data_IF_183860578796
#
_entry.id   IF_183860578796
#
_cell.length_a   1.000
_cell.length_b   1.000
_cell.length_c   1.000
_cell.angle_alpha   90.00
_cell.angle_beta   90.00
_cell.angle_gamma   90.00
#
_symmetry.space_group_name_H-M   'P 1'
#
loop_
_entity.id
_entity.type
_entity.pdbx_description
1 polymer ?
#
# COMPACT_ATOMS: atom_id res chain seq x y z
N UNK A 1 18.19 -24.39 -20.65
CA UNK A 1 17.20 -23.72 -19.08
C UNK A 1 16.74 -22.54 -19.31
N UNK A 2 16.54 -21.73 -19.47
CA UNK A 2 15.84 -20.26 -19.96
C UNK A 2 14.09 -21.19 -20.30
N UNK A 3 14.36 -21.76 -21.41
CA UNK A 3 12.91 -21.78 -22.53
C UNK A 3 12.00 -22.71 -21.35
N UNK A 4 12.32 -23.94 -20.77
CA UNK A 4 11.68 -24.34 -19.75
C UNK A 4 11.56 -23.76 -18.96
N UNK A 5 11.82 -22.80 -18.07
CA UNK A 5 11.15 -21.71 -17.19
C UNK A 5 10.25 -21.02 -17.75
N UNK A 6 10.52 -20.74 -19.02
CA UNK A 6 9.23 -19.17 -19.59
C UNK A 6 7.98 -20.24 -19.93
N UNK A 7 8.19 -21.69 -20.17
CA UNK A 7 7.09 -22.54 -20.63
C UNK A 7 6.31 -23.14 -19.78
N UNK A 8 7.07 -23.36 -17.99
CA UNK A 8 6.38 -23.53 -17.01
C UNK A 8 5.89 -22.30 -16.57
N UNK A 9 6.70 -21.13 -16.61
CA UNK A 9 5.36 -19.70 -16.15
C UNK A 9 4.10 -19.68 -16.92
N UNK A 10 4.42 -20.15 -18.09
CA UNK A 10 3.17 -19.94 -19.58
C UNK A 10 2.63 -21.22 -18.74
N UNK A 11 2.22 -22.29 -18.60
CA UNK A 11 1.53 -22.91 -17.78
C UNK A 11 0.88 -22.49 -16.66
N UNK A 12 1.42 -21.78 -15.73
CA UNK A 12 1.08 -21.50 -14.55
C UNK A 12 0.44 -20.10 -15.03
N UNK A 13 0.32 -19.50 -15.49
CA UNK A 13 -0.92 -18.26 -15.96
C UNK A 13 -2.04 -18.70 -16.80
N UNK A 14 -1.83 -19.41 -17.58
CA UNK A 14 -3.11 -20.78 -17.93
C UNK A 14 -4.07 -21.11 -17.30
N UNK A 15 -3.12 -21.93 -16.55
CA UNK A 15 -3.96 -23.04 -15.51
C UNK A 15 -4.33 -22.61 -14.39
N UNK A 16 -3.72 -21.55 -14.13
CA UNK A 16 -3.55 -21.10 -12.50
C UNK A 16 -4.31 -19.14 -12.43
N UNK A 17 -4.65 -18.63 -13.49
CA UNK A 17 -5.20 -17.15 -13.11
C UNK A 17 -5.02 -16.32 -13.09
N UNK A 18 -2.79 -16.41 -12.93
CA UNK A 18 -2.51 -14.88 -12.37
C UNK A 18 -1.99 -14.21 -13.10
N UNK A 19 -1.97 -12.96 -11.95
CA UNK A 19 -1.81 -11.52 -12.86
C UNK A 19 -0.83 -10.38 -12.20
N UNK A 20 -0.28 -10.11 -12.88
CA UNK A 20 0.50 -8.58 -12.06
C UNK A 20 -0.11 -7.61 -11.88
N UNK A 21 -0.50 -7.52 -10.47
CA UNK A 21 -1.15 -6.23 -9.19
C UNK A 21 -0.84 -4.96 -10.44
N UNK A 22 0.39 -4.32 -10.11
CA UNK A 22 1.14 -3.09 -10.61
C UNK A 22 2.61 -3.71 -11.66
N UNK A 23 2.93 -2.62 -12.06
CA UNK A 23 4.19 -1.53 -12.22
C UNK A 23 4.14 -0.59 -12.38
N UNK A 24 4.93 -0.55 -11.43
CA UNK A 24 5.09 1.29 -10.94
C UNK A 24 6.69 1.68 -11.20
N UNK A 25 6.48 2.62 -11.90
CA UNK A 25 7.97 3.63 -12.22
C UNK A 25 8.16 4.43 -11.28
N UNK A 26 8.78 4.36 -10.74
CA UNK A 26 9.89 5.11 -9.89
C UNK A 26 10.47 6.48 -10.36
N UNK A 27 10.26 8.08 -10.00
CA UNK A 27 10.81 8.39 -10.22
C UNK A 27 11.14 9.60 -9.69
N UNK A 28 12.77 10.18 -9.68
CA UNK A 28 13.64 11.32 -8.77
C UNK A 28 12.93 11.89 -9.58
N UNK A 29 12.64 13.55 -8.08
CA UNK A 29 12.38 14.87 -8.99
C UNK A 29 13.52 15.63 -8.66
N UNK A 30 14.61 14.90 -7.88
CA UNK A 30 15.38 16.30 -6.98
C UNK A 30 16.16 16.96 -7.85
N UNK A 31 16.62 16.90 -9.22
CA UNK A 31 16.56 17.63 -10.62
C UNK A 31 15.57 18.88 -11.15
N UNK A 32 14.56 18.19 -10.52
CA UNK A 32 13.31 19.31 -10.83
C UNK A 32 13.68 20.52 -10.10
N UNK A 33 13.85 20.76 -8.54
CA UNK A 33 14.25 21.54 -7.97
C UNK A 33 14.57 23.57 -8.12
N UNK A 34 13.87 23.87 -8.19
CA UNK A 34 13.80 25.57 -8.03
C UNK A 34 13.26 26.24 -7.02
N UNK A 35 14.33 27.55 -6.95
CA UNK A 35 13.26 28.73 -5.94
C UNK A 35 12.17 28.93 -6.40
N UNK A 36 11.58 28.95 -7.83
CA UNK A 36 10.75 28.75 -8.27
C UNK A 36 9.32 27.84 -8.27
N UNK A 37 8.06 27.90 -7.64
CA UNK A 37 7.10 26.55 -7.57
C UNK A 37 6.93 26.38 -8.77
N UNK A 38 6.11 27.64 -9.41
CA UNK A 38 5.81 27.41 -11.31
C UNK A 38 7.06 26.30 -12.49
N UNK A 39 8.22 27.15 -12.00
CA UNK A 39 9.29 26.56 -12.55
C UNK A 39 9.22 25.00 -12.18
N UNK A 40 9.51 25.02 -11.03
CA UNK A 40 9.27 23.37 -10.61
C UNK A 40 8.51 22.14 -11.26
N UNK A 41 6.92 22.79 -11.14
CA UNK A 41 6.17 22.16 -11.53
C UNK A 41 6.35 21.97 -13.20
N UNK A 42 7.24 23.07 -13.89
CA UNK A 42 7.34 22.65 -15.08
C UNK A 42 8.19 21.73 -15.50
N UNK A 43 9.53 21.54 -14.37
CA UNK A 43 10.49 20.58 -14.76
C UNK A 43 9.83 19.04 -14.13
N UNK A 44 8.77 18.73 -12.75
CA UNK A 44 8.00 17.95 -13.21
C UNK A 44 7.39 17.11 -13.82
N UNK A 45 6.52 18.12 -14.33
CA UNK A 45 5.24 18.03 -15.67
C UNK A 45 5.97 17.04 -16.65
N UNK A 46 7.44 17.77 -17.06
CA UNK A 46 8.39 17.23 -18.29
C UNK A 46 9.07 15.99 -17.92
N UNK A 47 9.54 16.13 -16.40
CA UNK A 47 10.12 14.91 -16.75
C UNK A 47 9.31 13.55 -16.17
N UNK A 48 8.63 13.93 -16.05
CA UNK A 48 7.46 12.13 -15.77
C UNK A 48 6.78 12.18 -16.96
N UNK A 49 6.34 13.02 -17.66
CA UNK A 49 5.92 12.77 -19.17
C UNK A 49 7.01 12.14 -20.04
N UNK A 50 8.18 12.64 -19.88
CA UNK A 50 9.13 12.40 -21.03
C UNK A 50 9.88 10.89 -20.41
N UNK A 51 10.10 10.59 -18.78
CA UNK A 51 10.75 9.31 -18.30
C UNK A 51 9.52 7.96 -18.26
N UNK A 52 8.31 8.68 -18.67
CA UNK A 52 7.12 7.58 -18.69
C UNK A 52 6.41 6.90 -19.44
N UNK A 53 6.83 8.05 -20.48
CA UNK A 53 5.94 8.23 -22.00
C UNK A 53 4.98 7.11 -22.65
N UNK A 54 6.30 5.54 -22.18
CA UNK A 54 6.24 4.64 -23.03
C UNK A 54 5.50 3.57 -22.19
N UNK A 55 5.25 3.87 -20.91
CA UNK A 55 5.38 2.92 -20.02
C UNK A 55 3.90 2.44 -20.10
N UNK A 56 2.66 2.65 -20.22
CA UNK A 56 1.27 2.04 -20.89
C UNK A 56 1.46 1.50 -21.62
N UNK A 57 1.84 1.39 -22.84
CA UNK A 57 2.11 0.94 -24.14
C UNK A 57 3.06 -0.48 -23.63
N UNK A 58 4.11 -0.25 -23.39
CA UNK A 58 5.07 -1.32 -22.88
C UNK A 58 4.42 -2.39 -22.24
N UNK A 59 4.28 -2.22 -21.38
CA UNK A 59 2.49 -2.53 -20.42
C UNK A 59 1.27 -3.52 -21.01
N UNK A 60 0.51 -2.92 -21.47
CA UNK A 60 -0.07 -3.76 -22.66
C UNK A 60 0.68 -4.58 -23.74
N UNK A 61 1.80 -3.98 -24.42
CA UNK A 61 2.47 -4.82 -25.32
C UNK A 61 3.11 -6.86 -24.48
N UNK A 62 3.58 -6.07 -23.08
CA UNK A 62 3.85 -7.70 -22.36
C UNK A 62 2.32 -7.97 -22.49
N UNK A 63 1.48 -7.53 -21.88
CA UNK A 63 0.26 -8.23 -21.76
C UNK A 63 -0.19 -8.79 -22.85
N UNK A 64 -0.13 -8.53 -23.91
CA UNK A 64 -0.40 -9.23 -25.08
C UNK A 64 0.63 -10.48 -25.47
N UNK A 65 2.11 -10.34 -25.35
CA UNK A 65 2.92 -11.03 -25.61
C UNK A 65 2.74 -12.09 -24.40
N UNK A 66 2.92 -12.14 -23.75
CA UNK A 66 3.14 -13.03 -22.52
C UNK A 66 1.47 -13.75 -21.77
N UNK A 67 0.24 -12.63 -22.13
CA UNK A 67 -0.74 -13.48 -21.88
C UNK A 67 -0.85 -13.25 -20.49
N UNK A 68 -0.30 -12.37 -19.81
CA UNK A 68 -0.20 -11.92 -18.29
C UNK A 68 -0.92 -10.53 -18.10
N UNK A 69 -1.91 -10.75 -17.74
CA UNK A 69 -2.93 -9.40 -17.27
C UNK A 69 -2.09 -8.71 -16.17
N UNK A 70 -1.69 -7.08 -16.67
CA UNK A 70 -0.99 -6.06 -15.73
C UNK A 70 -1.96 -5.17 -15.37
N UNK A 71 -2.54 -5.31 -14.34
CA UNK A 71 -4.17 -4.76 -13.48
C UNK A 71 -3.96 -3.13 -13.85
N UNK A 72 -2.61 -2.74 -13.26
CA UNK A 72 -2.20 -1.22 -13.39
C UNK A 72 -0.73 -1.07 -13.57
N UNK A 73 -0.65 0.09 -14.76
CA UNK A 73 0.44 0.74 -14.72
C UNK A 73 0.63 2.48 -13.79
N UNK A 74 1.53 2.20 -13.22
CA UNK A 74 1.76 3.81 -11.99
C UNK A 74 2.61 3.96 -12.02
N UNK A 75 3.23 5.34 -11.23
CA UNK A 75 4.04 6.42 -10.94
C UNK A 75 4.70 6.43 -9.47
N UNK A 76 5.68 6.47 -8.94
CA UNK A 76 5.86 7.10 -8.03
C UNK A 76 6.65 7.80 -7.78
N UNK A 77 6.63 9.04 -6.95
CA UNK A 77 7.46 10.48 -7.21
C UNK A 77 8.58 10.49 -5.87
N UNK A 78 9.58 10.82 -5.72
CA UNK A 78 10.49 11.63 -4.63
C UNK A 78 9.15 12.49 -3.82
N UNK A 79 9.21 12.38 -2.38
CA UNK A 79 8.59 12.65 -1.93
C UNK A 79 8.21 14.10 -1.83
N UNK A 80 6.83 14.96 -2.13
CA UNK A 80 6.86 16.45 -2.67
C UNK A 80 7.03 17.38 -1.42
N UNK A 81 7.01 16.80 -0.43
CA UNK A 81 7.66 17.76 0.62
C UNK A 81 9.09 18.30 0.93
N UNK A 82 9.86 17.46 0.31
CA UNK A 82 11.24 17.59 -0.03
C UNK A 82 11.83 18.63 -1.30
N UNK A 83 10.68 18.22 -2.65
CA UNK A 83 10.50 19.13 -3.13
C UNK A 83 9.95 20.33 -3.03
N UNK A 84 9.11 20.78 -2.46
CA UNK A 84 8.22 22.05 -2.41
C UNK A 84 9.36 22.96 -1.56
N UNK A 85 10.18 22.12 -0.62
CA UNK A 85 10.68 22.70 0.69
C UNK A 85 11.69 23.88 0.27
N UNK A 86 12.54 24.02 -0.93
CA UNK A 86 13.02 24.82 -1.75
C UNK A 86 12.24 25.64 -1.99
N UNK A 87 11.64 26.13 -2.06
CA UNK A 87 10.69 27.14 -2.50
C UNK A 87 10.38 27.83 -1.48
N UNK A 88 9.99 27.40 -0.39
CA UNK A 88 9.61 28.35 1.19
C UNK A 88 8.17 28.39 0.93
N UNK A 89 7.34 27.54 -0.03
CA UNK A 89 5.86 27.76 -0.47
C UNK A 89 4.66 27.25 1.25
N UNK A 90 3.94 27.61 1.46
CA UNK A 90 3.00 27.62 1.90
C UNK A 90 1.72 26.61 1.39
N UNK A 91 1.96 26.42 0.11
CA UNK A 91 0.69 26.03 -0.94
C UNK A 91 1.02 24.98 -1.77
N UNK A 92 1.49 23.37 -1.46
CA UNK A 92 1.55 22.20 -2.29
C UNK A 92 0.51 22.33 -3.05
N UNK A 93 -0.75 22.90 -3.18
CA UNK A 93 -1.44 22.52 -4.52
C UNK A 93 -0.96 22.08 -5.56
N UNK A 94 -0.48 23.10 -6.15
CA UNK A 94 0.46 23.17 -7.10
C UNK A 94 0.95 22.02 -7.82
N UNK A 95 1.58 21.74 -6.64
CA UNK A 95 2.30 20.01 -7.05
C UNK A 95 1.42 19.04 -7.41
N UNK A 96 0.40 18.93 -6.87
CA UNK A 96 -0.52 17.98 -6.89
C UNK A 96 -1.56 17.95 -8.41
N UNK A 97 -1.65 19.05 -8.42
CA UNK A 97 -2.10 18.99 -9.81
C UNK A 97 -1.10 19.01 -10.84
N UNK A 98 -0.02 19.53 -10.71
CA UNK A 98 1.24 19.00 -11.71
C UNK A 98 1.32 17.52 -11.67
N UNK A 99 1.21 16.61 -10.79
CA UNK A 99 1.12 15.27 -10.84
C UNK A 99 0.12 14.37 -11.55
N UNK A 100 -1.05 15.31 -11.24
CA UNK A 100 -2.59 14.62 -11.87
C UNK A 100 -2.52 15.13 -13.30
N UNK A 101 -2.11 15.96 -13.65
CA UNK A 101 -1.91 16.12 -15.34
C UNK A 101 -1.03 15.39 -15.87
N UNK A 102 0.26 15.17 -15.34
CA UNK A 102 0.95 14.26 -15.42
C UNK A 102 0.63 12.62 -15.96
N UNK A 103 -0.07 12.33 -14.78
CA UNK A 103 -0.55 11.12 -15.00
C UNK A 103 -2.44 11.30 -15.70
N UNK A 104 -2.84 12.13 -15.94
CA UNK A 104 -3.92 12.11 -16.72
C UNK A 104 -3.14 11.84 -18.60
N UNK A 105 -2.38 12.83 -18.78
CA UNK A 105 -1.03 12.69 -20.15
C UNK A 105 -0.78 11.38 -20.66
N UNK A 106 -0.49 10.71 -19.16
CA UNK A 106 0.13 9.28 -19.29
C UNK A 106 -0.81 8.45 -19.54
N UNK A 107 -2.08 8.17 -19.00
CA UNK A 107 -2.68 7.51 -19.06
C UNK A 107 -2.52 6.42 -18.13
N UNK A 108 -2.14 6.66 -17.34
CA UNK A 108 -1.68 5.77 -15.77
C UNK A 108 -2.66 6.07 -14.51
N UNK A 109 -2.82 4.80 -13.62
CA UNK A 109 -3.83 4.47 -12.70
C UNK A 109 -3.93 5.27 -11.15
N UNK A 110 -2.31 5.88 -11.04
CA UNK A 110 -2.06 6.52 -10.16
C UNK A 110 -0.79 6.76 -9.90
N UNK A 111 -0.77 7.98 -9.60
CA UNK A 111 0.81 8.56 -9.10
C UNK A 111 0.59 8.84 -7.61
N UNK A 112 1.65 8.37 -6.74
CA UNK A 112 2.11 8.26 -5.46
C UNK A 112 3.42 9.34 -5.25
N UNK A 113 3.49 10.05 -4.13
CA UNK A 113 4.64 10.89 -3.93
C UNK A 113 4.40 12.13 -3.03
N UNK A 114 3.09 12.53 -3.22
CA UNK A 114 2.16 13.58 -2.37
C UNK A 114 2.04 13.42 -1.36
N UNK A 115 4.20 13.29 -0.52
CA UNK A 115 4.51 12.85 0.73
C UNK A 115 5.29 13.04 1.61
N UNK A 116 4.93 12.83 2.64
CA UNK A 116 5.95 13.50 3.73
C UNK A 116 6.32 12.85 4.80
N UNK A 117 7.73 13.00 5.27
CA UNK A 117 8.60 11.86 6.10
C UNK A 117 8.81 12.63 7.34
N UNK A 118 7.66 12.53 8.53
CA UNK A 118 7.61 13.65 10.02
C UNK A 118 8.32 12.58 11.34
N UNK A 119 8.20 11.65 10.80
CA UNK A 119 8.89 10.69 12.46
C UNK A 119 9.83 11.63 13.20
N UNK A 120 11.01 12.33 12.99
CA UNK A 120 11.97 12.81 13.74
C UNK A 120 11.23 14.49 14.00
N UNK A 121 10.06 14.84 13.62
CA UNK A 121 9.32 16.30 13.51
C UNK A 121 9.38 16.61 12.31
N UNK A 122 8.71 17.77 12.03
CA UNK A 122 8.26 18.60 11.12
C UNK A 122 9.71 19.23 10.47
N UNK A 123 9.54 19.34 8.77
CA UNK A 123 11.01 20.24 8.17
C UNK A 123 10.71 20.79 6.93
N UNK A 124 10.83 22.02 6.69
CA UNK A 124 10.90 22.83 5.51
C UNK A 124 9.14 22.60 5.23
N UNK A 125 8.72 22.07 4.18
CA UNK A 125 7.45 22.40 3.75
C UNK A 125 6.56 21.37 4.82
N UNK A 126 6.76 20.38 5.08
CA UNK A 126 6.08 18.68 5.87
C UNK A 126 4.34 19.65 6.22
N UNK A 127 4.87 20.41 6.71
CA UNK A 127 3.65 21.14 7.54
C UNK A 127 2.37 21.84 6.38
N UNK A 128 2.73 22.25 5.53
CA UNK A 128 2.20 23.15 4.46
C UNK A 128 1.91 21.85 3.43
N UNK A 129 2.39 20.87 3.14
CA UNK A 129 2.10 19.87 2.87
C UNK A 129 1.41 18.77 3.55
N UNK A 130 0.92 18.50 4.20
CA UNK A 130 0.13 17.90 5.40
C UNK A 130 -1.99 18.41 5.18
N UNK A 131 -1.33 20.15 5.64
CA UNK A 131 -2.42 20.90 5.21
C UNK A 131 -3.41 20.89 4.13
N UNK A 132 -2.01 20.52 3.07
CA UNK A 132 -3.00 20.61 1.15
C UNK A 132 -3.50 19.44 0.85
N UNK A 133 -3.08 18.73 1.95
CA UNK A 133 -3.74 17.22 1.51
C UNK A 133 -5.07 16.67 1.38
N UNK A 134 -6.31 17.83 2.01
CA UNK A 134 -7.79 17.24 1.77
C UNK A 134 -7.81 18.22 0.61
N UNK A 135 -7.50 19.24 0.07
CA UNK A 135 -7.91 20.24 -1.02
C UNK A 135 -6.88 19.39 -1.67
N UNK A 136 -5.93 19.27 -1.64
CA UNK A 136 -5.24 18.51 -2.80
C UNK A 136 -5.36 16.88 -3.33
N UNK A 137 -6.03 16.22 -2.54
CA UNK A 137 -7.23 14.81 -2.74
C UNK A 137 -8.79 15.38 -3.35
N UNK A 138 -8.92 16.01 -3.33
CA UNK A 138 -10.36 16.57 -3.70
C UNK A 138 -10.16 17.29 -5.39
N UNK A 139 -9.17 17.86 -5.40
CA UNK A 139 -9.16 18.39 -7.17
C UNK A 139 -8.02 17.56 -8.07
N UNK A 140 -8.07 16.68 -7.40
CA UNK A 140 -7.38 15.33 -8.63
C UNK A 140 -8.19 14.58 -8.05
N UNK A 141 -7.51 13.90 -9.26
CA UNK A 141 -8.09 12.07 -9.94
C UNK A 141 -7.34 10.96 -9.19
N UNK A 142 -6.37 11.45 -9.99
CA UNK A 142 -5.38 9.88 -9.68
C UNK A 142 -3.73 10.65 -8.87
N UNK A 143 -3.87 11.40 -7.90
CA UNK A 143 -3.02 11.58 -7.18
C UNK A 143 -3.46 11.05 -5.82
N UNK A 144 -1.89 10.30 -5.48
CA UNK A 144 -1.89 9.50 -3.89
C UNK A 144 -0.96 9.95 -3.01
N UNK A 145 -1.00 10.74 -1.57
CA UNK A 145 -0.85 10.71 -0.82
C UNK A 145 0.05 9.62 0.21
N UNK A 146 0.87 10.27 0.86
CA UNK A 146 1.30 9.10 2.22
C UNK A 146 2.22 10.06 3.39
N UNK A 147 1.75 9.99 4.39
CA UNK A 147 2.60 10.44 5.50
C UNK A 147 3.21 9.68 6.61
N UNK A 148 4.57 9.55 6.30
CA UNK A 148 5.20 8.16 7.72
C UNK A 148 5.57 9.16 8.66
N UNK A 149 4.96 9.06 10.14
CA UNK A 149 4.78 9.43 11.21
C UNK A 149 5.89 8.88 12.43
N UNK A 150 5.97 7.95 11.53
CA UNK A 150 6.93 6.86 12.95
C UNK A 150 8.32 6.15 11.93
N UNK A 151 9.18 5.44 12.80
CA UNK A 151 10.05 4.62 12.46
C UNK A 151 10.66 4.29 13.44
N UNK A 152 11.41 2.65 13.91
CA UNK A 152 11.58 2.02 14.58
C UNK A 152 12.71 2.45 15.13
N UNK A 153 13.78 3.82 14.45
CA UNK A 153 15.13 4.14 14.88
C UNK A 153 14.35 5.44 15.67
N UNK A 154 13.50 6.43 15.26
CA UNK A 154 12.73 7.42 15.22
C UNK A 154 12.14 7.37 16.50
N UNK A 155 10.94 6.34 16.98
CA UNK A 155 9.81 6.27 17.53
C UNK A 155 8.73 6.81 17.01
N UNK A 156 7.76 7.46 17.52
CA UNK A 156 6.54 7.96 16.65
C UNK A 156 6.45 9.28 17.34
N UNK A 157 6.53 10.11 16.23
CA UNK A 157 5.82 11.36 16.34
C UNK A 157 4.31 11.86 16.52
N UNK A 158 3.92 11.65 17.61
CA UNK A 158 2.58 11.86 18.19
C UNK A 158 2.05 13.36 17.72
N UNK A 159 2.61 14.27 17.62
CA UNK A 159 2.01 15.61 16.89
C UNK A 159 1.56 15.54 15.87
N UNK A 160 2.46 14.69 14.84
CA UNK A 160 1.63 14.49 13.51
C UNK A 160 1.35 13.22 13.55
N UNK A 161 0.76 12.32 14.76
CA UNK A 161 -0.50 11.35 14.72
C UNK A 161 -1.67 12.29 14.70
N UNK A 162 -1.75 13.35 15.69
CA UNK A 162 -2.42 14.21 15.70
C UNK A 162 -3.08 14.74 14.35
N UNK A 163 -1.77 15.89 14.17
CA UNK A 163 -2.26 16.05 12.82
C UNK A 163 -2.89 15.80 11.77
N UNK A 164 -2.34 14.43 11.29
CA UNK A 164 -3.32 13.31 10.84
C UNK A 164 -4.56 12.83 11.36
N UNK A 165 -5.04 12.33 12.60
CA UNK A 165 -6.15 12.39 12.37
C UNK A 165 -6.88 13.67 12.14
N UNK A 166 -6.58 14.80 12.47
CA UNK A 166 -7.47 15.86 11.85
C UNK A 166 -7.93 15.91 10.41
N UNK A 167 -6.56 16.00 9.66
CA UNK A 167 -6.46 15.56 8.57
C UNK A 167 -7.41 14.61 7.49
N UNK A 168 -7.33 13.52 8.16
CA UNK A 168 -7.84 12.59 7.55
C UNK A 168 -9.71 12.66 7.27
N UNK A 169 -10.21 13.54 8.80
CA UNK A 169 -11.19 14.11 9.22
C UNK A 169 -11.64 15.17 7.78
N UNK A 170 -10.93 15.74 8.04
CA UNK A 170 -11.43 17.55 6.97
C UNK A 170 -11.31 16.29 5.43
N UNK A 171 -10.10 15.65 4.93
CA UNK A 171 -10.35 15.06 3.92
C UNK A 171 -11.62 14.67 3.44
N UNK A 172 -12.01 13.46 4.88
CA UNK A 172 -13.10 12.96 4.63
C UNK A 172 -14.58 13.83 4.43
N UNK A 173 -14.67 14.95 5.18
CA UNK A 173 -15.17 16.03 4.70
C UNK A 173 -15.11 16.63 3.24
N UNK A 174 -14.31 16.66 2.51
CA UNK A 174 -14.18 17.61 1.47
C UNK A 174 -14.58 17.06 0.26
N UNK A 175 -14.02 15.33 0.34
CA UNK A 175 -14.28 14.52 -0.51
C UNK A 175 -14.25 13.27 -0.26
N UNK A 176 -15.49 12.24 -1.14
CA UNK A 176 -15.76 10.44 -0.69
C UNK A 176 -14.64 9.64 -0.83
N UNK A 177 -14.11 10.28 -1.73
CA UNK A 177 -13.05 9.30 -2.42
C UNK A 177 -11.56 9.67 -1.64
N UNK A 178 -11.04 10.77 -1.51
CA UNK A 178 -10.21 11.65 -0.94
C UNK A 178 -9.52 10.44 0.08
N UNK A 179 -9.99 10.13 1.55
CA UNK A 179 -9.58 9.00 2.47
C UNK A 179 -9.48 7.96 1.41
N UNK A 180 -9.75 7.46 0.50
CA UNK A 180 -9.29 5.93 -0.07
C UNK A 180 -8.20 6.51 -0.77
N UNK A 181 -7.34 7.38 -1.14
CA UNK A 181 -6.29 7.98 -1.43
C UNK A 181 -4.97 8.76 -0.50
N UNK A 182 -5.41 8.47 0.49
CA UNK A 182 -4.41 8.76 1.63
C UNK A 182 -3.68 7.45 2.85
N UNK A 183 -2.73 7.52 2.82
CA UNK A 183 -2.14 6.36 3.84
C UNK A 183 -1.53 6.93 4.92
N UNK A 184 -1.49 6.62 6.20
CA UNK A 184 -0.20 6.97 7.33
C UNK A 184 0.42 5.76 7.81
N UNK A 185 1.77 6.03 7.10
CA UNK A 185 2.63 5.06 8.03
C UNK A 185 3.45 5.53 9.36
N UNK A 186 3.91 4.17 9.44
CA UNK A 186 5.14 3.67 10.49
C UNK A 186 5.98 2.87 9.61
N UNK A 187 7.37 3.20 9.72
CA UNK A 187 8.37 2.62 8.82
C UNK A 187 8.32 2.25 7.23
N UNK A 188 7.68 3.40 6.74
CA UNK A 188 7.23 3.79 5.21
C UNK A 188 8.82 3.48 4.55
N UNK A 189 8.99 2.07 3.47
CA UNK A 189 9.82 2.05 2.82
C UNK A 189 9.62 2.65 1.32
N UNK A 190 11.09 2.73 1.14
CA UNK A 190 11.74 3.94 -0.20
C UNK A 190 10.54 3.10 -1.40
N UNK A 191 10.58 2.31 -1.64
CA UNK A 191 10.58 1.78 -3.45
C UNK A 191 9.05 0.76 -3.13
N UNK A 192 8.14 1.05 -2.55
CA UNK A 192 6.81 0.81 -2.29
C UNK A 192 5.98 1.33 -3.70
N UNK A 193 5.60 -0.19 -4.30
CA UNK A 193 4.70 -0.05 -5.54
C UNK A 193 3.63 0.20 -5.76
N UNK A 194 3.09 -0.18 -4.13
CA UNK A 194 1.17 -0.48 -4.23
C UNK A 194 0.71 1.17 -3.49
N UNK A 195 -0.12 1.54 -4.23
CA UNK A 195 -1.11 2.58 -3.69
C UNK A 195 -1.78 2.58 -2.54
N UNK A 196 -2.47 3.28 -1.88
CA UNK A 196 -1.93 5.24 -2.05
C UNK A 196 -0.43 4.85 -1.04
N UNK A 197 0.18 4.71 -0.98
CA UNK A 197 1.45 4.41 -0.09
C UNK A 197 2.67 4.70 -1.24
N UNK A 198 2.69 4.32 -2.32
CA UNK A 198 3.87 4.56 -2.78
C UNK A 198 4.66 6.02 -3.03
N UNK A 199 5.86 6.14 -2.59
CA UNK A 199 6.67 7.02 -3.20
C UNK A 199 7.79 6.66 -3.74
N UNK A 200 8.88 7.42 -4.25
CA UNK A 200 10.34 7.07 -4.69
C UNK A 200 11.29 7.55 -3.54
N UNK A 201 11.92 6.95 -3.04
CA UNK A 201 12.97 6.99 -2.00
C UNK A 201 14.29 7.97 -2.74
N UNK A 202 14.72 8.96 -1.66
CA UNK A 202 16.18 9.41 -2.02
C UNK A 202 17.10 8.82 -2.26
N UNK A 203 17.71 7.60 -1.54
CA UNK A 203 18.42 6.66 -1.86
C UNK A 203 18.26 5.59 -3.21
N UNK A 204 16.95 5.59 -3.81
CA UNK A 204 16.84 4.97 -5.49
C UNK A 204 17.30 5.48 -6.45
N UNK A 205 17.28 5.11 -7.35
CA UNK A 205 17.88 5.32 -8.97
C UNK A 205 17.15 6.20 -9.33
N UNK A 206 17.67 7.32 -10.47
CA UNK A 206 16.74 8.12 -10.92
C UNK A 206 15.37 8.33 -11.54
N UNK A 207 15.61 6.72 -12.19
CA UNK A 207 14.07 6.31 -12.25
C UNK A 207 14.46 4.84 -12.40
N UNK A 208 13.49 4.04 -11.90
CA UNK A 208 13.39 2.03 -12.15
C UNK A 208 11.83 1.49 -12.18
N UNK A 209 11.63 0.39 -12.38
CA UNK A 209 10.70 -0.19 -12.33
C UNK A 209 10.25 -1.09 -11.26
N UNK A 210 9.46 -1.09 -10.24
CA UNK A 210 8.60 -2.20 -9.59
C UNK A 210 7.87 -2.84 -9.85
N UNK A 211 7.81 -3.99 -9.07
CA UNK A 211 6.88 -4.94 -9.73
C UNK A 211 6.13 -4.96 -8.60
N UNK A 212 4.52 -4.95 -8.63
CA UNK A 212 3.88 -5.71 -7.37
C UNK A 212 3.27 -6.68 -7.95
N UNK A 213 3.47 -7.97 -7.74
CA UNK A 213 2.79 -9.50 -8.00
C UNK A 213 1.43 -9.73 -7.32
N UNK A 214 0.20 -9.62 -7.77
CA UNK A 214 -1.01 -10.56 -7.02
C UNK A 214 -0.83 -12.46 -7.26
N UNK A 215 -1.63 -12.74 -6.76
CA UNK A 215 -1.81 -14.56 -6.54
C UNK A 215 -2.76 -15.33 -5.42
N UNK A 216 -3.45 -14.51 -4.71
CA UNK A 216 -4.36 -14.98 -3.42
C UNK A 216 -4.76 -16.14 -3.76
N UNK A 217 -5.66 -16.08 -5.45
CA UNK A 217 -6.50 -16.64 -5.61
C UNK A 217 -5.48 -18.49 -5.84
N UNK A 218 -3.97 -18.11 -6.52
CA UNK A 218 -3.35 -18.98 -6.90
C UNK A 218 -3.15 -19.76 -5.51
N UNK A 219 -2.56 -19.26 -4.55
CA UNK A 219 -2.48 -19.65 -3.64
C UNK A 219 -3.31 -20.94 -2.75
N UNK A 220 -5.14 -20.35 -2.71
CA UNK A 220 -6.03 -20.51 -2.31
C UNK A 220 -6.07 -22.12 -3.19
N UNK A 221 -6.14 -21.71 -4.73
CA UNK A 221 -6.29 -23.43 -5.39
C UNK A 221 -5.04 -24.36 -5.14
N UNK A 222 -4.07 -24.49 -4.64
CA UNK A 222 -2.81 -25.04 -4.18
C UNK A 222 -3.12 -25.60 -2.98
N UNK A 223 -3.50 -24.79 -1.91
CA UNK A 223 -4.37 -25.28 -0.45
C UNK A 223 -5.28 -26.31 -0.72
N UNK A 224 -6.73 -26.35 -1.75
CA UNK A 224 -7.53 -27.44 -1.94
C UNK A 224 -6.91 -28.64 -2.20
N UNK A 225 -5.64 -28.83 -2.80
CA UNK A 225 -5.06 -30.13 -2.89
C UNK A 225 -4.29 -30.74 -2.17
N UNK A 226 -4.78 -30.18 -0.86
CA UNK A 226 -3.62 -30.83 0.19
C UNK A 226 -4.34 -30.50 1.61
N UNK A 227 -5.81 -30.29 1.11
CA UNK A 227 -7.00 -30.33 2.81
C UNK A 227 -6.88 -31.08 3.22
N UNK A 228 -6.49 -31.11 4.38
CA UNK A 228 -6.45 -31.87 5.77
C UNK A 228 -4.95 -33.02 6.09
N UNK A 229 -3.91 -32.04 5.33
CA UNK A 229 -2.72 -32.25 5.75
C UNK A 229 -1.95 -31.39 6.77
N UNK A 230 -0.91 -31.88 7.19
CA UNK A 230 -0.04 -31.33 8.53
C UNK A 230 0.38 -29.90 8.05
N UNK A 231 0.82 -28.96 9.43
CA UNK A 231 1.30 -27.52 8.72
C UNK A 231 2.81 -27.61 7.93
N UNK A 232 3.22 -28.89 7.86
CA UNK A 232 4.85 -28.57 7.11
C UNK A 232 4.22 -28.64 5.64
N UNK A 233 2.85 -29.79 5.40
CA UNK A 233 2.82 -29.71 3.89
C UNK A 233 2.31 -28.26 3.37
N UNK A 234 1.12 -27.95 4.20
CA UNK A 234 0.25 -25.99 3.81
C UNK A 234 1.81 -25.59 3.88
N UNK A 235 2.47 -25.31 4.92
CA UNK A 235 3.20 -24.15 4.54
C UNK A 235 4.43 -24.75 3.58
N UNK A 236 5.06 -26.02 2.84
CA UNK A 236 5.85 -25.96 2.05
C UNK A 236 4.58 -25.46 0.42
N UNK A 237 3.79 -25.93 0.59
CA UNK A 237 2.58 -25.44 -0.62
C UNK A 237 2.81 -24.10 -0.70
N UNK A 238 2.28 -23.26 -0.04
CA UNK A 238 2.34 -21.88 -0.18
C UNK A 238 3.54 -21.15 -0.26
N UNK A 239 4.50 -21.76 0.06
CA UNK A 239 6.35 -21.30 -0.46
C UNK A 239 6.83 -21.69 -1.98
N UNK A 240 5.85 -22.79 -2.15
CA UNK A 240 6.20 -23.23 -3.65
C UNK A 240 5.58 -22.38 -4.37
N UNK A 241 4.11 -21.92 -4.54
CA UNK A 241 3.37 -21.13 -4.85
C UNK A 241 3.95 -19.98 -5.23
N UNK A 242 4.29 -19.03 -4.01
CA UNK A 242 4.70 -17.75 -3.86
C UNK A 242 6.03 -18.17 -4.63
N UNK A 243 7.16 -18.80 -4.71
CA UNK A 243 8.42 -19.09 -5.79
C UNK A 243 7.84 -18.70 -6.67
N UNK A 244 6.89 -19.62 -7.31
CA UNK A 244 6.34 -19.42 -9.04
C UNK A 244 5.63 -17.96 -8.93
N UNK A 245 4.76 -17.78 -8.31
CA UNK A 245 4.48 -15.98 -8.54
C UNK A 245 5.07 -15.29 -8.71
N UNK A 246 6.64 -15.06 -7.55
CA UNK A 246 7.81 -14.27 -8.04
C UNK A 246 8.55 -14.31 -9.04
N UNK A 247 8.78 -15.37 -9.84
CA UNK A 247 9.57 -15.95 -10.83
C UNK A 247 8.89 -15.26 -11.70
N UNK A 248 7.62 -15.15 -12.00
CA UNK A 248 6.69 -14.17 -12.90
C UNK A 248 6.69 -12.84 -12.89
N UNK A 249 6.60 -12.17 -11.49
CA UNK A 249 6.72 -10.98 -11.28
C UNK A 249 7.99 -10.68 -11.71
N UNK A 250 9.00 -10.99 -11.53
CA UNK A 250 10.65 -10.29 -12.16
C UNK A 250 10.93 -11.08 -13.21
N UNK A 251 10.13 -11.86 -14.46
CA UNK A 251 10.43 -11.66 -15.79
C UNK A 251 9.25 -10.87 -16.19
N UNK A 252 8.47 -10.56 -15.56
CA UNK A 252 7.64 -9.37 -16.08
C UNK A 252 8.18 -7.59 -15.86
N UNK A 253 9.04 -7.52 -15.01
CA UNK A 253 10.09 -6.70 -14.31
C UNK A 253 10.98 -6.48 -15.70
N UNK A 254 11.69 -7.43 -15.35
CA UNK A 254 12.98 -7.65 -16.55
C UNK A 254 12.43 -7.11 -18.03
N UNK A 255 11.41 -7.93 -18.55
CA UNK A 255 11.08 -7.38 -20.20
C UNK A 255 10.75 -5.83 -19.68
N UNK A 256 9.71 -5.28 -18.54
CA UNK A 256 9.49 -3.78 -18.65
C UNK A 256 10.70 -3.19 -18.79
N UNK A 257 11.55 -3.66 -17.87
CA UNK A 257 12.66 -2.56 -17.44
C UNK A 257 13.90 -2.31 -19.03
N UNK A 258 13.81 -3.32 -19.49
CA UNK A 258 14.89 -3.73 -20.99
C UNK A 258 14.00 -2.90 -21.95
N UNK A 259 12.40 -2.74 -22.10
CA UNK A 259 11.79 -2.20 -23.31
C UNK A 259 11.91 -0.40 -22.92
N UNK A 260 11.59 -0.03 -21.67
CA UNK A 260 11.75 0.93 -21.40
C UNK A 260 13.12 1.70 -21.10
N UNK A 261 14.33 0.73 -20.98
CA UNK A 261 15.69 1.22 -20.93
C UNK A 261 15.83 1.76 -19.31
N UNK A 262 15.38 1.44 -18.79
CA UNK A 262 15.22 1.46 -17.01
C UNK A 262 15.85 1.06 -16.11
N UNK A 263 16.43 0.61 -15.65
CA UNK A 263 17.31 -0.49 -14.26
C UNK A 263 15.62 -1.10 -13.29
N UNK A 264 15.89 -2.30 -13.64
CA UNK A 264 14.92 -2.67 -12.58
C UNK A 264 15.12 -2.80 -11.30
N UNK A 265 14.25 -2.58 -10.52
CA UNK A 265 14.16 -2.17 -9.10
C UNK A 265 14.19 -3.87 -8.15
N UNK A 266 13.18 -3.86 -7.47
CA UNK A 266 12.38 -4.92 -6.96
C UNK A 266 11.02 -5.66 -7.25
N UNK A 267 11.00 -6.72 -7.24
CA UNK A 267 9.11 -7.40 -7.06
C UNK A 267 9.35 -7.91 -5.46
N UNK A 268 7.71 -6.61 -5.62
CA UNK A 268 7.11 -6.86 -3.71
C UNK A 268 6.17 -8.26 -3.98
N UNK A 269 6.13 -8.85 -2.85
CA UNK A 269 5.60 -10.31 -2.94
C UNK A 269 4.35 -10.30 -2.59
N UNK A 270 3.43 -8.80 -2.15
CA UNK A 270 2.65 -9.02 -1.68
C UNK A 270 1.76 -9.82 -2.08
N UNK A 271 0.59 -10.88 -1.27
CA UNK A 271 -0.46 -11.08 -1.77
C UNK A 271 -1.92 -10.11 -1.54
N UNK A 272 -2.13 -9.66 -2.80
CA UNK A 272 -2.97 -8.60 -2.61
C UNK A 272 -4.66 -8.98 -3.34
N UNK A 273 -5.12 -8.91 -2.69
CA UNK A 273 -6.97 -9.26 -3.33
C UNK A 273 -7.29 -8.37 -4.10
N UNK A 274 -8.60 -8.28 -4.55
CA UNK A 274 -8.96 -8.06 -5.90
C UNK A 274 -10.93 -8.14 -5.21
N UNK A 275 -11.85 -7.42 -5.67
CA UNK A 275 -12.83 -7.67 -5.54
C UNK A 275 -13.71 -8.73 -6.66
N UNK A 276 -12.79 -9.31 -7.54
CA UNK A 276 -12.87 -10.62 -8.19
C UNK A 276 -13.31 -11.85 -7.50
N UNK A 277 -14.44 -12.62 -7.44
CA UNK A 277 -14.56 -13.75 -7.21
C UNK A 277 -13.34 -14.45 -6.63
N UNK A 278 -13.06 -15.13 -5.33
CA UNK A 278 -12.08 -16.23 -5.82
C UNK A 278 -10.61 -15.54 -5.14
N UNK A 279 -10.52 -14.60 -5.66
CA UNK A 279 -8.79 -13.98 -5.15
C UNK A 279 -9.22 -13.22 -3.83
N UNK A 280 -9.05 -13.95 -2.57
CA UNK A 280 -9.28 -13.37 -1.46
C UNK A 280 -8.49 -13.99 -0.43
N UNK A 281 -7.74 -13.39 0.25
CA UNK A 281 -6.50 -13.78 1.33
C UNK A 281 -7.74 -14.25 2.57
N UNK A 282 -8.85 -13.71 2.83
CA UNK A 282 -9.79 -14.61 3.56
C UNK A 282 -10.19 -15.75 3.09
N UNK A 283 -10.26 -16.15 2.25
CA UNK A 283 -10.62 -17.90 1.57
C UNK A 283 -9.11 -18.45 1.72
N UNK A 284 -7.90 -18.57 1.82
CA UNK A 284 -6.89 -18.95 1.89
C UNK A 284 -6.89 -19.22 3.53
N UNK A 285 -6.87 -18.03 4.47
CA UNK A 285 -7.11 -18.61 5.78
C UNK A 285 -7.95 -19.59 6.14
N UNK A 286 -9.53 -19.42 5.46
CA UNK A 286 -10.66 -20.34 5.85
C UNK A 286 -10.18 -22.07 5.07
N UNK A 287 -9.33 -21.80 4.11
CA UNK A 287 -8.82 -23.10 3.54
C UNK A 287 -7.97 -24.12 4.08
N UNK A 288 -7.03 -23.57 4.82
CA UNK A 288 -6.29 -23.54 6.02
C UNK A 288 -6.75 -24.14 7.08
N UNK A 289 -8.45 -24.26 7.17
CA UNK A 289 -9.53 -25.00 8.12
C UNK A 289 -10.00 -24.21 8.87
N UNK A 290 -9.88 -23.21 8.83
CA UNK A 290 -11.06 -21.96 9.77
C UNK A 290 -12.23 -21.96 9.16
N UNK A 291 -13.37 -22.09 10.04
CA UNK A 291 -14.64 -21.89 9.97
C UNK A 291 -14.98 -20.38 8.83
N UNK A 292 -14.75 -19.29 9.23
CA UNK A 292 -14.31 -18.08 8.74
C UNK A 292 -12.70 -17.04 9.24
N UNK A 293 -12.65 -16.40 8.60
CA UNK A 293 -11.78 -15.53 9.07
C UNK A 293 -12.39 -14.42 9.78
N UNK A 294 -11.15 -14.35 10.78
CA UNK A 294 -11.46 -13.49 12.11
C UNK A 294 -11.86 -14.09 13.60
N UNK A 295 -12.41 -15.80 13.30
CA UNK A 295 -12.22 -16.36 14.59
C UNK A 295 -10.63 -16.97 15.01
N UNK A 296 -10.94 -17.50 16.27
CA UNK A 296 -9.88 -18.44 17.17
C UNK A 296 -8.83 -18.99 15.98
N UNK A 297 -6.97 -18.65 16.07
CA UNK A 297 -6.38 -19.42 14.74
C UNK A 297 -6.10 -18.67 13.87
N UNK A 298 -7.07 -17.47 13.25
CA UNK A 298 -6.85 -16.65 11.96
C UNK A 298 -5.24 -16.11 12.06
N UNK A 299 -4.92 -15.06 13.93
CA UNK A 299 -3.45 -14.89 13.45
C UNK A 299 -2.47 -15.41 12.83
N UNK A 300 -2.57 -17.07 13.56
CA UNK A 300 -1.58 -18.00 13.71
C UNK A 300 -1.77 -18.54 12.23
N UNK A 301 -2.69 -18.51 11.53
CA UNK A 301 -2.88 -18.93 9.79
C UNK A 301 -2.11 -18.17 9.07
N UNK A 302 -2.40 -16.49 9.43
CA UNK A 302 -2.03 -15.67 8.75
C UNK A 302 -0.59 -15.28 8.87
N UNK A 303 0.11 -15.37 9.94
CA UNK A 303 1.54 -15.50 10.45
C UNK A 303 2.24 -17.05 9.79
N UNK A 304 1.13 -17.96 9.46
CA UNK A 304 2.18 -18.69 8.43
C UNK A 304 2.30 -18.47 7.20
N UNK A 305 1.14 -18.13 6.59
CA UNK A 305 0.79 -17.47 4.83
C UNK A 305 1.98 -16.49 4.76
N UNK A 306 2.22 -15.43 5.71
CA UNK A 306 3.07 -14.45 5.51
C UNK A 306 4.38 -15.24 5.68
N UNK A 307 4.89 -15.54 6.64
CA UNK A 307 6.25 -16.57 6.64
C UNK A 307 6.78 -17.23 5.18
N UNK A 308 5.65 -17.98 5.20
CA UNK A 308 5.76 -19.13 3.75
C UNK A 308 5.88 -18.00 2.16
N UNK A 309 5.16 -17.01 2.05
CA UNK A 309 5.22 -16.05 0.91
C UNK A 309 6.59 -15.29 1.15
N UNK A 310 7.06 -15.23 2.21
CA UNK A 310 8.24 -14.22 2.31
C UNK A 310 9.20 -14.98 2.10
N UNK A 311 9.74 -15.96 2.39
CA UNK A 311 10.67 -17.46 2.38
C UNK A 311 10.62 -17.96 0.70
N UNK A 312 9.34 -18.02 -0.10
CA UNK A 312 8.88 -18.53 -0.74
C UNK A 312 9.44 -17.47 -2.31
N UNK A 313 9.39 -15.99 -2.01
CA UNK A 313 9.88 -14.90 -2.96
C UNK A 313 11.40 -14.81 -2.59
N UNK A 314 11.60 -14.39 -1.57
CA UNK A 314 12.93 -14.20 -1.00
C UNK A 314 14.39 -15.30 -2.28
N UNK A 315 13.83 -16.71 -2.47
CA UNK A 315 14.49 -17.63 -2.99
C UNK A 315 13.95 -17.47 -4.60
N UNK A 316 12.99 -16.80 -5.04
CA UNK A 316 12.73 -16.66 -6.43
C UNK A 316 13.09 -15.32 -6.75
N UNK A 317 13.40 -14.09 -6.28
CA UNK A 317 14.06 -12.87 -7.04
C UNK A 317 15.48 -12.41 -6.30
N UNK A 318 16.33 -11.69 -6.90
CA UNK A 318 17.74 -11.53 -6.90
C UNK A 318 17.20 -9.87 -5.91
N UNK A 319 16.07 -8.78 -6.26
CA UNK A 319 15.72 -8.02 -5.42
C UNK A 319 14.52 -7.93 -4.80
N UNK A 320 14.00 -8.24 -3.49
CA UNK A 320 12.89 -8.44 -3.18
C UNK A 320 12.68 -6.87 -2.10
N UNK A 321 11.47 -6.31 -2.37
CA UNK A 321 11.59 -5.19 -1.62
C UNK A 321 10.23 -4.89 -1.44
N UNK A 322 9.48 -3.31 -1.10
CA UNK A 322 8.66 -2.92 -1.07
C UNK A 322 7.58 -3.57 0.43
N UNK A 323 6.73 -3.85 0.08
CA UNK A 323 5.61 -4.38 1.26
C UNK A 323 5.48 -5.40 1.95
N UNK A 324 6.12 -6.36 0.85
CA UNK A 324 6.50 -7.91 0.93
C UNK A 324 5.66 -8.82 1.76
N UNK A 325 4.09 -8.99 1.92
CA UNK A 325 3.44 -9.39 2.72
C UNK A 325 1.96 -9.43 2.15
N UNK A 326 1.11 -10.25 2.86
CA UNK A 326 -0.13 -10.49 3.19
C UNK A 326 -1.27 -9.10 3.36
N UNK A 327 -2.05 -8.98 2.14
CA UNK A 327 -2.60 -7.56 2.22
C UNK A 327 -4.32 -8.16 3.12
N UNK A 328 -4.44 -7.41 3.63
CA UNK A 328 -6.21 -7.08 4.75
C UNK A 328 -6.42 -6.17 4.25
N UNK A 329 -7.18 -5.73 3.39
CA UNK A 329 -7.67 -4.28 2.67
C UNK A 329 -9.38 -5.43 3.00
N UNK A 330 -9.89 -4.57 3.75
CA UNK A 330 -11.37 -4.94 4.28
C UNK A 330 -12.20 -4.63 2.86
N UNK A 331 -11.90 -3.25 2.18
CA UNK A 331 -12.63 -3.32 1.16
C UNK A 331 -12.88 -3.95 -0.15
N UNK A 332 -11.41 -4.62 -0.54
CA UNK A 332 -11.27 -5.23 -1.59
C UNK A 332 -11.19 -6.50 -1.30
N UNK A 333 -11.52 -7.30 -0.12
CA UNK A 333 -11.13 -8.87 0.09
C UNK A 333 -12.81 -9.07 0.13
N UNK A 334 -13.25 -9.87 -0.79
CA UNK A 334 -14.84 -10.35 -0.58
C UNK A 334 -15.11 -11.12 0.62
N UNK A 335 -14.24 -12.08 1.00
CA UNK A 335 -14.21 -12.79 1.97
C UNK A 335 -13.84 -12.29 3.49
N UNK A 336 -13.34 -11.14 3.70
CA UNK A 336 -13.49 -9.84 4.32
C UNK A 336 -14.47 -8.86 5.12
N UNK A 337 -14.97 -8.42 3.81
CA UNK A 337 -16.71 -7.85 3.76
C UNK A 337 -17.30 -9.20 4.79
N UNK A 338 -17.63 -10.27 4.03
CA UNK A 338 -18.76 -11.09 4.58
C UNK A 338 -18.29 -11.51 5.75
N UNK A 339 -16.88 -11.69 6.12
CA UNK A 339 -16.62 -11.85 7.94
C UNK A 339 -17.30 -10.28 8.64
N UNK A 340 -16.90 -9.46 8.04
CA UNK A 340 -17.55 -8.28 8.86
C UNK A 340 -18.93 -7.89 9.16
N UNK A 341 -19.87 -8.30 8.18
CA UNK A 341 -20.88 -8.15 7.92
C UNK A 341 -21.77 -9.29 8.27
N UNK A 342 -20.93 -10.43 9.05
CA UNK A 342 -21.58 -11.36 9.89
C UNK A 342 -21.16 -11.18 11.62
N UNK A 343 -20.52 -10.44 11.29
CA UNK A 343 -19.70 -9.85 13.36
C UNK A 343 -18.56 -10.74 13.44
N UNK A 344 -18.08 -11.66 12.47
CA UNK A 344 -16.74 -12.27 12.60
C UNK A 344 -15.35 -11.93 13.06
N UNK A 345 -15.37 -10.83 12.27
CA UNK A 345 -13.83 -9.81 11.80
C UNK A 345 -14.73 -8.72 12.77
N UNK A 346 -13.39 -7.97 13.67
CA UNK A 346 -14.09 -6.83 13.92
C UNK A 346 -12.66 -6.11 14.22
N UNK A 347 -12.68 -4.69 14.48
CA UNK A 347 -11.54 -3.66 14.10
C UNK A 347 -10.51 -3.84 14.94
N UNK A 348 -10.26 -4.69 16.55
CA UNK A 348 -9.27 -4.92 17.37
C UNK A 348 -8.84 -6.45 16.94
N UNK A 349 -9.18 -7.16 15.70
CA UNK A 349 -9.07 -8.68 15.40
C UNK A 349 -8.00 -8.00 14.01
N UNK A 350 -8.38 -6.87 13.41
CA UNK A 350 -7.73 -6.73 12.03
C UNK A 350 -6.41 -5.87 12.84
N UNK A 351 -6.48 -5.22 13.91
CA UNK A 351 -5.18 -5.13 14.76
C UNK A 351 -4.53 -5.74 15.37
N UNK A 352 -4.80 -7.24 15.26
CA UNK A 352 -4.00 -8.27 15.84
C UNK A 352 -3.81 -8.92 15.03
N UNK A 353 -4.37 -8.64 13.49
CA UNK A 353 -3.53 -9.44 12.86
C UNK A 353 -2.14 -8.79 12.11
N UNK A 354 -2.88 -7.23 12.26
CA UNK A 354 -1.89 -6.27 12.06
C UNK A 354 -0.48 -6.76 12.35
N UNK A 355 -0.04 -7.18 13.64
CA UNK A 355 0.99 -7.47 14.55
C UNK A 355 1.65 -8.39 13.97
N UNK A 356 1.15 -9.07 13.09
CA UNK A 356 2.04 -10.22 12.17
C UNK A 356 2.30 -9.82 10.46
N UNK A 357 0.99 -9.35 10.09
CA UNK A 357 1.11 -8.75 8.72
C UNK A 357 1.50 -7.30 8.05
N UNK A 358 2.33 -6.76 6.88
CA UNK A 358 2.82 -5.79 6.68
C UNK A 358 2.29 -4.50 6.79
N UNK A 359 1.02 -4.74 6.04
CA UNK A 359 -0.01 -3.77 5.79
C UNK A 359 -0.82 -2.57 6.64
N UNK A 360 -1.15 -3.22 7.78
CA UNK A 360 -1.53 -2.44 8.79
C UNK A 360 -3.24 -2.27 8.22
N UNK A 361 -4.09 -1.48 8.81
CA UNK A 361 -5.38 -1.39 9.00
C UNK A 361 -5.71 -0.69 7.18
N UNK A 362 -6.01 -1.07 6.60
CA UNK A 362 -6.32 -0.83 4.97
C UNK A 362 -7.67 -0.86 4.67
N UNK A 363 -7.59 0.12 3.81
CA UNK A 363 -9.32 0.54 3.51
C UNK A 363 -10.38 0.01 4.36
N UNK A 364 -10.62 0.79 5.52
CA UNK A 364 -11.33 0.71 6.66
C UNK A 364 -12.39 1.58 6.17
N UNK A 365 -13.41 1.19 6.52
CA UNK A 365 -14.70 2.20 6.73
C UNK A 365 -15.07 2.15 8.27
N UNK A 366 -15.21 3.52 8.85
CA UNK A 366 -15.96 4.07 10.24
C UNK A 366 -17.14 4.85 10.56
N UNK A 367 -17.57 4.92 11.07
CA UNK A 367 -18.69 6.36 11.31
C UNK A 367 -18.43 7.32 10.73
N UNK A 368 -18.58 8.05 10.43
CA UNK A 368 -18.11 9.65 9.91
C UNK A 368 -18.31 10.67 11.18
N UNK A 369 -19.32 10.35 12.26
CA UNK A 369 -19.20 10.92 13.56
C UNK A 369 -17.62 10.53 14.57
N UNK A 370 -16.79 9.36 13.84
CA UNK A 370 -15.72 9.34 14.69
C UNK A 370 -14.51 10.56 14.83
N UNK A 371 -14.29 10.83 15.84
CA UNK A 371 -13.31 12.10 16.49
C UNK A 371 -11.95 11.52 15.68
N UNK A 372 -11.18 13.31 15.86
CA UNK A 372 -10.29 13.16 14.94
C UNK A 372 -9.14 12.58 15.84
N UNK A 373 -9.55 12.64 17.50
CA UNK A 373 -8.77 11.69 18.47
C UNK A 373 -8.39 10.45 18.08
N UNK A 374 -9.93 9.75 18.04
CA UNK A 374 -10.21 8.48 17.97
C UNK A 374 -9.07 7.81 17.01
N UNK A 375 -9.17 8.62 15.85
CA UNK A 375 -8.83 8.06 14.34
C UNK A 375 -7.32 8.48 15.01
N UNK A 376 -7.01 9.39 15.13
CA UNK A 376 -4.89 9.87 15.93
C UNK A 376 -4.93 8.54 16.73
N UNK A 377 -5.63 8.17 17.21
CA UNK A 377 -5.33 7.01 18.56
C UNK A 377 -5.34 5.78 17.67
N UNK A 378 -6.16 5.40 16.50
CA UNK A 378 -5.97 3.79 15.70
C UNK A 378 -4.42 4.31 15.41
N UNK A 379 -4.24 5.27 14.39
CA UNK A 379 -2.93 5.73 13.85
C UNK A 379 -1.70 5.42 14.82
N UNK A 380 -1.72 5.84 16.06
CA UNK A 380 -1.19 6.05 17.09
C UNK A 380 -0.91 3.88 17.11
N UNK A 381 -2.05 3.28 17.39
CA UNK A 381 -1.99 1.78 17.88
C UNK A 381 -1.00 1.13 16.87
N UNK A 382 -1.40 1.23 15.68
CA UNK A 382 -0.86 0.80 14.23
C UNK A 382 0.49 1.02 14.21
N UNK A 383 0.54 2.50 14.22
CA UNK A 383 2.21 2.89 14.43
C UNK A 383 3.06 1.90 15.79
N UNK A 384 2.60 2.21 16.92
CA UNK A 384 3.27 1.57 18.06
C UNK A 384 3.70 -0.34 17.38
N UNK A 385 2.81 -0.95 17.24
CA UNK A 385 2.90 -2.08 16.33
C UNK A 385 4.11 -2.62 15.10
N UNK A 386 4.34 -1.28 14.40
CA UNK A 386 5.03 -0.78 13.42
C UNK A 386 6.16 -0.76 14.11
N UNK A 387 6.63 0.25 14.71
CA UNK A 387 7.75 0.64 15.76
C UNK A 387 8.16 -0.70 16.33
N UNK A 388 7.31 -1.20 17.07
CA UNK A 388 8.24 -1.99 17.87
C UNK A 388 8.22 -3.60 17.23
N UNK A 389 8.14 -3.71 16.60
CA UNK A 389 7.95 -5.17 15.82
C UNK A 389 9.03 -4.82 14.27
N UNK A 390 9.56 -3.61 14.34
CA UNK A 390 10.68 -3.23 13.06
C UNK A 390 9.91 -3.77 11.74
N UNK A 391 8.49 -3.18 11.93
CA UNK A 391 7.60 -3.55 10.70
C UNK A 391 7.32 -2.54 9.50
N UNK A 392 6.58 -2.60 8.84
CA UNK A 392 5.69 -1.31 8.22
C UNK A 392 4.67 -1.61 8.61
N UNK A 393 3.94 -0.37 8.98
CA UNK A 393 2.70 -0.73 9.41
C UNK A 393 1.85 0.74 8.55
N UNK A 394 0.82 0.61 8.15
CA UNK A 394 -0.13 1.61 7.30
C UNK A 394 -1.57 1.77 7.86
N UNK A 395 -2.09 2.96 7.95
CA UNK A 395 -3.46 3.20 8.60
C UNK A 395 -4.28 3.83 7.21
N UNK A 396 -5.37 3.37 6.38
CA UNK A 396 -6.24 4.07 5.83
C UNK A 396 -7.49 3.27 6.03
N UNK A 397 -8.03 4.64 6.95
CA UNK A 397 -9.73 4.80 8.27
C UNK A 397 -10.00 5.88 6.83
N UNK A 398 -11.06 5.18 6.95
CA UNK A 398 -12.47 6.32 6.09
C UNK A 398 -13.81 6.45 6.41
N UNK A 399 -13.41 7.95 7.47
CA UNK A 399 -14.83 8.26 8.24
C UNK A 399 -16.22 8.37 7.44
N UNK A 400 -17.08 7.37 7.30
CA UNK A 400 -17.98 7.37 6.17
C UNK A 400 -19.10 8.17 6.71
N UNK A 401 -19.61 9.67 5.42
CA UNK A 401 -20.21 10.33 5.99
C UNK A 401 -21.24 10.18 6.18
N UNK A 402 -22.57 10.62 7.20
CA UNK A 402 -23.67 9.66 7.17
C UNK A 402 -24.02 8.53 7.42
N UNK A 403 -23.21 7.95 7.22
CA UNK A 403 -23.17 6.52 7.28
C UNK A 403 -23.11 5.67 8.88
N UNK A 404 -24.18 4.98 9.18
CA UNK A 404 -23.68 3.76 10.56
C UNK A 404 -23.19 2.84 10.27
N UNK A 405 -22.80 2.27 11.94
CA UNK A 405 -22.31 0.52 11.87
C UNK A 405 -23.24 0.02 11.01
N UNK A 406 -23.06 -0.73 10.22
CA UNK A 406 -23.21 -2.08 9.11
C UNK A 406 -23.63 -1.11 7.87
N UNK A 407 -23.88 0.20 7.41
CA UNK A 407 -24.55 0.65 6.21
C UNK A 407 -23.14 0.22 5.44
N UNK A 408 -23.27 0.17 4.04
CA UNK A 408 -22.33 -0.51 3.09
C UNK A 408 -21.52 0.95 2.48
N UNK A 409 -20.47 1.05 1.97
CA UNK A 409 -19.70 2.28 1.44
C UNK A 409 -19.55 1.70 0.38
N UNK A 410 -19.32 2.41 -0.93
CA UNK A 410 -18.81 1.71 -2.76
C UNK A 410 -17.82 2.93 -2.85
N UNK A 411 -16.75 2.52 -3.47
CA UNK A 411 -15.09 3.17 -3.59
C UNK A 411 -15.15 3.02 -5.04
N UNK A 412 -16.00 1.80 -5.72
CA UNK A 412 -16.03 1.54 -6.95
C UNK A 412 -14.50 0.84 -7.81
N UNK A 413 -14.37 0.51 -8.91
CA UNK A 413 -13.36 -0.58 -9.75
C UNK A 413 -12.31 -1.02 -8.27
N UNK A 414 -11.38 -1.49 -8.20
CA UNK A 414 -10.17 -2.03 -7.55
C UNK A 414 -10.50 -2.06 -6.00
N UNK A 415 -11.05 -0.55 -5.71
CA UNK A 415 -11.19 -0.37 -4.36
C UNK A 415 -12.52 -0.86 -3.59
N UNK A 416 -13.19 -1.56 -4.31
CA UNK A 416 -14.50 -2.34 -3.41
C UNK A 416 -15.29 -1.20 -2.84
N UNK A 417 -15.76 -2.00 -1.86
CA UNK A 417 -16.45 -1.72 -1.22
C UNK A 417 -16.76 -2.24 0.51
N UNK A 418 -16.78 -1.61 1.56
CA UNK A 418 -16.65 -1.53 2.95
C UNK A 418 -17.87 -1.35 4.04
N UNK A 419 -18.50 -2.44 4.42
CA UNK A 419 -18.70 -2.29 5.43
C UNK A 419 -18.96 -1.23 6.44
N UNK A 420 -19.20 -0.35 7.22
CA UNK A 420 -18.94 0.88 8.13
C UNK A 420 -18.86 -0.14 9.11
N UNK A 421 -17.31 -0.09 10.14
CA UNK A 421 -17.39 -1.25 11.35
C UNK A 421 -17.41 0.01 12.37
N UNK A 422 -17.98 -0.90 13.66
CA UNK A 422 -17.68 -0.63 15.24
C UNK A 422 -16.86 0.08 15.34
N UNK A 423 -16.83 1.45 15.91
CA UNK A 423 -15.42 1.88 16.91
C UNK A 423 -15.74 1.91 18.35
N UNK A 424 -14.92 1.96 19.01
CA UNK A 424 -14.88 2.08 20.52
C UNK A 424 -15.43 3.39 21.20
N UNK A 425 -16.27 3.69 22.01
CA UNK A 425 -17.01 5.07 22.15
C UNK A 425 -16.25 5.80 23.05
N UNK A 426 -15.26 4.90 24.28
CA UNK A 426 -14.03 5.34 24.87
C UNK A 426 -13.19 6.77 24.63
N UNK A 427 -12.99 7.39 25.14
CA UNK A 427 -12.38 8.97 24.45
C UNK A 427 -11.12 8.56 24.94
N UNK A 428 -10.11 8.86 24.04
CA UNK A 428 -8.36 8.76 23.49
C UNK A 428 -7.90 10.64 23.54
N UNK A 429 -8.63 11.82 24.27
CA UNK A 429 -8.41 13.03 23.83
C UNK A 429 -7.26 13.55 24.36
N UNK A 430 -7.43 12.64 25.82
CA UNK A 430 -5.96 13.12 26.43
C UNK A 430 -4.75 12.71 26.38
N UNK A 431 -4.63 11.47 25.73
CA UNK A 431 -3.95 10.92 25.61
C UNK A 431 -3.16 11.16 23.96
N UNK A 432 -3.96 11.49 23.08
CA UNK A 432 -3.53 12.31 21.68
C UNK A 432 -3.34 13.79 21.82
N UNK A 433 -4.09 14.55 23.45
CA UNK A 433 -3.30 15.71 23.38
C UNK A 433 -2.09 16.07 24.17
N UNK A 434 -1.34 14.89 24.38
CA UNK A 434 0.34 15.24 25.14
C UNK A 434 1.19 15.49 24.16
N UNK A 435 0.81 15.36 23.06
CA UNK A 435 1.92 15.83 21.75
C UNK A 435 2.89 15.11 21.76
N UNK A 436 4.22 15.66 21.46
CA UNK A 436 5.05 15.56 21.07
C UNK A 436 5.94 14.18 20.50
N UNK A 437 6.68 13.10 21.15
CA UNK A 437 7.32 11.83 20.64
C UNK A 437 7.39 10.80 21.53
N UNK A 438 7.25 9.71 21.32
CA UNK A 438 6.91 8.36 21.57
C UNK A 438 8.29 8.28 21.53
N UNK A 439 9.07 7.95 22.32
CA UNK A 439 11.06 7.73 21.64
C UNK A 439 11.01 6.55 21.47
N UNK A 440 12.36 6.08 20.67
CA UNK A 440 12.53 4.58 19.92
C UNK A 440 12.06 3.56 21.38
N UNK A 441 11.74 2.56 20.29
CA UNK A 441 12.22 1.51 21.46
C UNK A 441 13.85 0.78 21.69
N UNK A 442 14.12 -0.16 22.75
CA UNK A 442 16.00 -0.22 23.38
C UNK A 442 16.13 -0.94 22.04
N UNK A 443 15.43 -2.11 21.70
CA UNK A 443 15.71 -3.12 20.71
C UNK A 443 16.49 -2.09 19.39
N UNK A 444 16.24 -0.88 19.40
CA UNK A 444 16.47 -0.13 17.78
C UNK A 444 17.84 0.35 17.90
N UNK A 445 18.41 0.16 19.27
CA UNK A 445 19.75 0.87 18.93
C UNK A 445 20.84 -0.96 18.55
N UNK A 446 20.74 -0.93 17.17
CA UNK A 446 21.89 -1.59 16.05
C UNK A 446 22.47 -0.73 15.62
N UNK A 447 23.69 -0.39 15.62
CA UNK A 447 24.37 0.35 14.92
C UNK A 447 24.33 -0.34 13.09
#
# INVERSE_FOLDING_TARGET
METNQILETIRMVEEENLDIRTITMGISLLDCISGDVNKTCANIYDKITTKARHLVRVGEEIETEFGIPIINKRISVTPISLIAAASGTNDCIPFAKTLDKAAIALGVNFIGGFSALVEKGYQGADQALIASIPEALKETQFVCSSVNIGSTRAGINMDAVKLMGETIKKTAEASDMGCAKLVVFANAVEDNPFMAGAFHGVGEADCEINVGVSGPGVVKRALEKVKGESFDVVAETVKKTAFKITRMGQLVGQVASKRLGVPFGIVDLSLAPTPAVGDSVALILEEMGLESVGTHGTTAALALLNDAVKKGGVMACNHVGGLSGAFIPVSEDAGMIKAVENGLLNLEKLEAMTAICSVGLDMIAIPGDTTAETIAAMIADEAAIGVINHKTTAVRIIPAKGQKVGDMVEFGGLLGRAPVMKVNPAKSSDFIARGGRIPAPIHSFKN
#
